data_IF_672861702782
#
_entry.id   IF_672861702782
#
_cell.length_a   1.000
_cell.length_b   1.000
_cell.length_c   1.000
_cell.angle_alpha   90.00
_cell.angle_beta   90.00
_cell.angle_gamma   90.00
#
_symmetry.space_group_name_H-M   'P 1'
#
loop_
_entity.id
_entity.type
_entity.pdbx_description
1 polymer ?
#
# COMPACT_ATOMS: atom_id res chain seq x y z
N UNK A 1 10.56 -4.28 -19.49
CA UNK A 1 11.61 -4.79 -18.50
C UNK A 1 10.42 -5.11 -17.37
N UNK A 2 10.97 -6.42 -16.61
CA UNK A 2 10.55 -6.19 -14.94
C UNK A 2 11.83 -5.66 -14.15
N UNK A 3 11.28 -5.12 -13.25
CA UNK A 3 12.11 -4.21 -12.24
C UNK A 3 12.12 -5.38 -11.36
N UNK A 4 13.31 -5.24 -10.28
CA UNK A 4 14.21 -6.12 -9.46
C UNK A 4 13.23 -5.54 -8.35
N UNK A 5 13.67 -6.22 -7.20
CA UNK A 5 12.71 -5.97 -5.73
C UNK A 5 13.72 -4.64 -5.09
N UNK A 6 13.19 -3.54 -4.57
CA UNK A 6 13.86 -2.25 -4.15
C UNK A 6 14.16 -1.47 -5.22
N UNK A 7 13.99 -1.78 -6.67
CA UNK A 7 13.41 -0.35 -7.90
C UNK A 7 12.62 0.26 -7.71
N UNK A 8 12.64 1.56 -7.44
CA UNK A 8 11.37 2.86 -7.85
C UNK A 8 11.03 2.72 -9.43
N UNK A 9 9.54 2.36 -9.51
CA UNK A 9 8.97 2.17 -10.65
C UNK A 9 7.83 3.63 -10.67
N UNK A 10 7.19 4.04 -12.14
CA UNK A 10 6.34 4.46 -12.44
C UNK A 10 5.02 3.56 -12.86
N UNK A 11 4.37 3.24 -11.84
CA UNK A 11 2.80 2.65 -11.90
C UNK A 11 1.72 3.06 -12.53
N UNK A 12 0.67 2.52 -13.28
CA UNK A 12 -0.29 3.21 -14.07
C UNK A 12 -1.25 1.93 -14.13
N UNK A 13 -2.70 2.05 -13.33
CA UNK A 13 -3.68 1.18 -13.42
C UNK A 13 -3.61 1.01 -15.13
N UNK A 14 -3.97 -0.65 -15.31
CA UNK A 14 -4.57 -0.56 -16.87
C UNK A 14 -6.49 -1.49 -16.56
N UNK A 15 -7.08 -0.22 -16.31
CA UNK A 15 -8.39 -0.50 -16.19
C UNK A 15 -9.10 -2.20 -17.23
N UNK A 16 -8.72 -1.67 -18.30
CA UNK A 16 -9.26 -2.99 -19.22
C UNK A 16 -8.34 -4.52 -18.94
N UNK A 17 -7.16 -4.08 -18.82
CA UNK A 17 -6.56 -5.38 -18.57
C UNK A 17 -6.79 -5.88 -16.84
N UNK A 18 -7.55 -5.28 -15.70
CA UNK A 18 -8.04 -5.46 -14.46
C UNK A 18 -9.32 -6.30 -14.47
N UNK A 19 -9.95 -5.69 -15.97
CA UNK A 19 -11.03 -6.58 -15.60
C UNK A 19 -11.63 -7.21 -16.99
N UNK A 20 -10.40 -7.73 -17.38
CA UNK A 20 -10.38 -8.61 -18.24
C UNK A 20 -11.23 -10.09 -17.78
N UNK A 21 -11.09 -10.67 -16.39
CA UNK A 21 -11.88 -11.52 -16.18
C UNK A 21 -12.87 -11.71 -16.03
N UNK A 22 -13.38 -10.45 -15.96
CA UNK A 22 -15.06 -10.27 -15.20
C UNK A 22 -16.13 -9.02 -16.23
N UNK A 23 -15.65 -8.79 -17.62
CA UNK A 23 -16.50 -8.00 -17.95
C UNK A 23 -16.28 -8.16 -19.42
N UNK A 24 -15.46 -8.29 -19.90
CA UNK A 24 -14.77 -8.07 -21.35
C UNK A 24 -16.00 -7.67 -22.76
N UNK A 25 -17.03 -7.75 -22.21
CA UNK A 25 -18.19 -7.04 -23.43
C UNK A 25 -19.41 -5.88 -22.70
N UNK A 26 -19.30 -5.93 -21.61
CA UNK A 26 -19.89 -4.53 -21.50
C UNK A 26 -20.37 -2.87 -21.74
N UNK A 27 -20.72 -2.30 -22.62
CA UNK A 27 -20.38 -1.81 -22.90
C UNK A 27 -20.15 -0.25 -22.09
N UNK A 28 -20.80 -0.58 -20.71
CA UNK A 28 -21.05 0.13 -19.66
C UNK A 28 -19.62 -0.06 -19.13
N UNK A 29 -19.06 -1.18 -18.65
CA UNK A 29 -17.47 -1.44 -18.18
C UNK A 29 -16.65 -0.92 -18.86
N UNK A 30 -17.08 -0.68 -20.49
CA UNK A 30 -16.17 0.08 -21.57
C UNK A 30 -15.85 1.56 -21.65
N UNK A 31 -16.79 1.92 -20.87
CA UNK A 31 -17.09 3.28 -21.17
C UNK A 31 -16.72 4.19 -20.17
N UNK A 32 -16.75 3.03 -19.12
CA UNK A 32 -16.55 3.59 -17.40
C UNK A 32 -14.61 3.00 -17.41
N UNK A 33 -14.24 2.37 -18.03
CA UNK A 33 -12.61 2.56 -18.03
C UNK A 33 -12.19 3.31 -19.09
N UNK A 34 -13.01 3.72 -20.26
CA UNK A 34 -12.32 5.25 -20.73
C UNK A 34 -12.28 5.63 -20.27
N UNK A 35 -13.34 6.55 -19.70
CA UNK A 35 -13.68 7.80 -18.47
C UNK A 35 -12.85 8.24 -17.61
N UNK A 36 -12.17 6.71 -16.98
CA UNK A 36 -11.03 7.17 -15.98
C UNK A 36 -9.73 7.24 -16.47
N UNK A 37 -9.63 8.38 -15.81
CA UNK A 37 -8.24 9.40 -15.70
C UNK A 37 -6.82 8.41 -15.14
N UNK A 38 -5.94 7.78 -15.25
CA UNK A 38 -5.87 7.13 -14.42
C UNK A 38 -4.14 7.79 -14.66
N UNK A 39 -3.88 7.97 -13.46
CA UNK A 39 -2.85 8.76 -12.62
C UNK A 39 -1.38 7.49 -12.78
N UNK A 40 -0.16 8.54 -12.91
CA UNK A 40 1.02 7.98 -12.89
C UNK A 40 1.38 7.51 -11.43
N UNK A 41 1.80 6.75 -10.59
CA UNK A 41 2.15 7.22 -9.32
C UNK A 41 3.63 6.42 -9.00
N UNK A 42 4.45 6.69 -8.42
CA UNK A 42 5.74 6.43 -7.77
C UNK A 42 5.72 5.75 -6.58
N UNK A 43 6.56 4.42 -6.73
CA UNK A 43 6.43 3.77 -6.25
C UNK A 43 7.67 2.66 -5.85
N UNK A 44 8.02 2.12 -4.82
CA UNK A 44 9.18 1.13 -4.48
C UNK A 44 8.67 -0.63 -4.41
N UNK A 45 8.94 -1.21 -5.25
CA UNK A 45 8.91 -2.48 -6.01
C UNK A 45 9.03 -3.19 -4.45
N UNK A 46 8.90 -3.53 -3.76
CA UNK A 46 9.08 -4.42 -2.10
C UNK A 46 9.28 -6.06 -2.39
N UNK A 47 7.93 -6.12 -3.13
CA UNK A 47 8.25 -7.86 -3.02
C UNK A 47 7.54 -8.24 -5.02
N UNK A 48 8.43 -9.37 -5.50
CA UNK A 48 7.60 -10.14 -6.53
C UNK A 48 7.62 -11.59 -6.32
N UNK A 49 6.94 -12.33 -6.73
CA UNK A 49 6.10 -13.77 -7.09
C UNK A 49 7.14 -13.86 -8.62
N UNK A 50 8.14 -14.99 -8.42
CA UNK A 50 8.84 -15.65 -9.99
C UNK A 50 7.45 -16.60 -10.17
N UNK A 51 7.53 -16.01 -11.66
CA UNK A 51 6.14 -17.07 -12.09
C UNK A 51 6.35 -16.77 -13.68
N UNK A 52 5.99 -18.30 -14.33
CA UNK A 52 6.15 -17.88 -16.02
C UNK A 52 4.12 -17.71 -16.42
N UNK A 53 3.52 -17.41 -15.64
CA UNK A 53 2.19 -16.16 -16.10
C UNK A 53 2.58 -15.08 -16.96
N UNK A 54 1.71 -14.73 -17.82
CA UNK A 54 1.78 -13.49 -18.63
C UNK A 54 1.64 -12.43 -17.92
N UNK A 55 1.13 -12.51 -16.39
CA UNK A 55 1.21 -11.53 -15.57
C UNK A 55 2.29 -11.54 -14.22
N UNK A 56 2.64 -11.17 -13.75
CA UNK A 56 3.56 -11.23 -12.33
C UNK A 56 2.63 -10.82 -11.23
N UNK A 57 2.54 -11.51 -9.63
CA UNK A 57 2.06 -10.41 -8.91
C UNK A 57 3.12 -9.95 -8.39
N UNK A 58 3.22 -8.76 -7.88
CA UNK A 58 3.60 -8.15 -6.90
C UNK A 58 3.63 -7.09 -4.98
N UNK A 59 4.20 -6.45 -5.04
CA UNK A 59 3.29 -5.52 -3.87
C UNK A 59 4.74 -4.37 -3.97
N UNK A 60 4.00 -3.50 -4.02
CA UNK A 60 4.49 -1.89 -3.99
C UNK A 60 4.07 -0.79 -2.50
N UNK A 61 4.73 -0.48 -2.30
CA UNK A 61 5.15 0.66 -1.28
C UNK A 61 5.43 2.30 -2.41
N UNK A 62 3.91 2.93 -1.89
CA UNK A 62 3.98 4.11 -2.68
C UNK A 62 4.66 5.45 -2.24
N UNK A 63 5.52 6.13 -2.90
CA UNK A 63 6.01 7.70 -2.54
C UNK A 63 4.99 8.99 -2.52
N UNK A 64 5.22 9.62 -1.88
CA UNK A 64 4.65 11.12 -1.95
C UNK A 64 5.52 12.01 -1.83
N UNK A 65 5.43 13.19 -2.61
CA UNK A 65 6.15 14.56 -2.47
C UNK A 65 5.16 15.41 -1.45
N UNK A 66 6.07 15.26 -0.31
CA UNK A 66 5.89 16.25 0.63
C UNK A 66 5.20 15.00 2.40
N UNK A 67 4.34 15.84 3.45
CA UNK A 67 3.98 14.73 3.91
C UNK A 67 2.26 15.11 3.64
N UNK A 68 2.04 13.48 3.47
CA UNK A 68 0.60 13.28 2.76
C UNK A 68 -0.44 13.63 4.03
N UNK A 69 -1.82 13.90 4.20
CA UNK A 69 -2.74 14.19 4.84
C UNK A 69 -2.82 12.56 6.36
N UNK A 70 -2.28 11.26 5.54
CA UNK A 70 -2.30 10.09 5.63
C UNK A 70 -3.61 9.95 4.80
N UNK A 71 -4.49 8.48 5.71
CA UNK A 71 -5.57 7.94 5.32
C UNK A 71 -6.79 7.97 6.74
N UNK A 72 -6.61 8.84 7.36
CA UNK A 72 -7.77 8.82 8.70
C UNK A 72 -9.08 7.49 8.81
N UNK A 73 -9.64 7.34 7.57
CA UNK A 73 -10.70 6.01 7.54
C UNK A 73 -9.36 4.71 7.99
N UNK A 74 -8.44 4.56 7.33
CA UNK A 74 -7.65 3.65 7.57
C UNK A 74 -6.88 3.89 9.23
N UNK A 75 -6.91 4.56 9.90
CA UNK A 75 -5.55 5.41 11.00
C UNK A 75 -4.37 5.34 10.15
N UNK A 76 -4.41 5.82 9.23
CA UNK A 76 -2.71 6.18 8.58
C UNK A 76 -2.75 7.46 8.88
N UNK A 77 -1.91 7.68 9.28
CA UNK A 77 -1.27 9.17 10.05
C UNK A 77 -0.43 10.18 8.91
N UNK A 78 0.02 11.17 8.85
CA UNK A 78 1.15 11.80 8.01
C UNK A 78 2.55 11.09 8.25
N UNK A 79 2.83 11.58 9.88
CA UNK A 79 4.02 10.41 10.52
C UNK A 79 4.16 9.04 10.12
N UNK A 80 3.30 8.02 9.40
CA UNK A 80 3.47 7.10 8.95
C UNK A 80 3.99 6.92 7.65
N UNK A 81 5.52 7.28 7.51
CA UNK A 81 6.75 7.37 6.28
C UNK A 81 7.89 7.74 6.96
N UNK A 82 8.61 7.62 5.45
CA UNK A 82 9.86 7.60 6.03
C UNK A 82 10.83 8.65 5.19
N UNK A 83 11.44 9.72 5.37
CA UNK A 83 11.81 11.05 4.48
C UNK A 83 12.91 9.55 3.50
N UNK A 84 12.94 10.33 2.18
CA UNK A 84 14.17 9.79 1.26
C UNK A 84 15.00 11.01 0.94
N UNK A 85 16.31 10.37 0.63
CA UNK A 85 17.04 11.44 0.53
C UNK A 85 16.95 12.42 -0.94
N UNK A 86 17.30 13.12 -0.75
CA UNK A 86 17.85 14.30 0.20
C UNK A 86 17.20 15.11 1.23
N UNK A 87 16.00 14.31 1.18
CA UNK A 87 15.15 15.18 2.40
C UNK A 87 15.26 14.17 3.88
N UNK A 88 15.72 15.13 5.02
CA UNK A 88 15.80 14.66 6.07
C UNK A 88 14.76 14.74 7.58
N UNK A 89 13.55 15.85 6.59
CA UNK A 89 13.00 16.04 7.74
C UNK A 89 11.47 15.57 7.93
N UNK A 90 11.60 14.28 8.94
CA UNK A 90 10.72 13.83 9.22
C UNK A 90 9.66 14.15 10.58
N UNK A 91 8.69 14.69 11.54
CA UNK A 91 7.99 15.30 12.30
C UNK A 91 8.65 14.55 13.56
N UNK A 92 8.88 13.01 13.51
CA UNK A 92 9.38 12.50 14.30
C UNK A 92 10.89 11.87 14.56
N UNK A 93 11.40 12.64 13.47
CA UNK A 93 13.06 12.28 13.49
C UNK A 93 13.56 11.10 12.81
N UNK A 94 12.96 10.22 11.92
CA UNK A 94 12.91 9.46 11.20
C UNK A 94 13.84 9.22 10.35
N UNK A 95 15.11 8.25 10.60
CA UNK A 95 16.21 8.33 9.16
C UNK A 95 15.93 8.28 7.94
N UNK A 96 16.10 8.89 7.22
CA UNK A 96 15.57 8.42 5.65
C UNK A 96 16.06 7.45 5.01
N UNK A 97 15.33 6.77 3.99
CA UNK A 97 16.10 6.20 2.72
C UNK A 97 17.27 6.62 2.08
N UNK A 98 18.28 5.81 1.86
CA UNK A 98 19.14 6.04 0.90
C UNK A 98 18.93 5.51 -0.31
N UNK A 99 18.25 5.34 -1.71
CA UNK A 99 18.70 4.68 -2.87
C UNK A 99 19.78 5.29 -3.59
N UNK A 100 20.13 4.15 -4.22
CA UNK A 100 21.46 4.17 -4.75
C UNK A 100 21.93 5.37 -5.73
N UNK A 101 21.13 5.79 -6.60
CA UNK A 101 21.25 7.04 -6.77
C UNK A 101 19.65 8.15 -6.67
N UNK A 102 19.76 9.44 -6.32
CA UNK A 102 18.72 10.19 -5.91
C UNK A 102 17.60 9.95 -7.13
N UNK A 103 16.12 10.29 -6.28
CA UNK A 103 14.86 10.41 -7.45
C UNK A 103 14.70 11.58 -7.75
N UNK A 104 14.22 11.74 -8.84
CA UNK A 104 14.01 13.06 -9.74
C UNK A 104 13.48 14.30 -9.02
N UNK A 105 12.67 13.69 -8.00
CA UNK A 105 12.18 14.57 -7.44
C UNK A 105 12.59 15.10 -5.58
N UNK A 106 12.47 16.49 -5.42
CA UNK A 106 12.70 16.91 -3.80
C UNK A 106 11.96 16.92 -2.71
N UNK A 107 12.09 16.75 -1.81
CA UNK A 107 11.07 16.50 -0.77
C UNK A 107 10.06 15.41 -0.39
N UNK A 108 10.55 13.81 -0.88
CA UNK A 108 10.28 13.24 -1.24
C UNK A 108 10.32 12.19 -0.18
N UNK A 109 8.33 11.39 0.36
CA UNK A 109 8.53 10.45 1.26
C UNK A 109 7.99 8.72 1.15
N UNK A 110 9.01 8.05 1.67
CA UNK A 110 8.02 6.11 1.78
C UNK A 110 7.28 6.20 2.61
N UNK A 111 5.74 6.49 1.98
CA UNK A 111 4.56 5.90 2.52
C UNK A 111 4.38 4.52 3.52
N UNK A 112 4.56 4.38 4.11
CA UNK A 112 4.78 2.56 4.71
C UNK A 112 3.85 1.88 4.74
N UNK A 113 2.68 2.73 4.80
CA UNK A 113 1.06 2.24 4.96
C UNK A 113 0.51 2.38 3.34
N UNK A 114 0.66 3.29 2.45
CA UNK A 114 0.01 2.55 1.58
C UNK A 114 1.37 2.04 0.50
N UNK A 115 0.30 0.63 0.77
CA UNK A 115 1.18 -0.84 0.17
C UNK A 115 -0.20 -1.09 -0.54
N UNK A 116 0.04 -1.56 -2.09
CA UNK A 116 -0.72 -2.25 -2.84
C UNK A 116 -0.53 -3.96 -3.35
N UNK A 117 -0.76 -4.65 -3.53
CA UNK A 117 -0.96 -6.09 -4.10
C UNK A 117 -1.02 -5.40 -5.53
N UNK A 118 -0.30 -5.96 -7.01
CA UNK A 118 -0.60 -5.29 -7.85
C UNK A 118 0.15 -6.40 -9.02
N UNK A 119 -0.77 -6.72 -10.11
CA UNK A 119 -0.27 -7.80 -11.29
C UNK A 119 0.27 -6.63 -12.39
N UNK A 120 1.53 -6.96 -13.23
CA UNK A 120 1.87 -6.25 -14.13
C UNK A 120 2.26 -7.20 -15.00
N UNK A 121 2.81 -6.57 -16.33
CA UNK A 121 3.13 -7.81 -17.06
C UNK A 121 4.62 -8.34 -17.30
N UNK A 122 4.71 -9.69 -17.48
CA UNK A 122 6.06 -10.22 -17.59
C UNK A 122 6.56 -10.22 -18.53
N UNK A 123 7.49 -9.19 -18.32
CA UNK A 123 8.57 -8.87 -19.75
C UNK A 123 10.23 -9.73 -19.22
N UNK A 124 10.54 -10.14 -20.62
CA UNK A 124 11.99 -10.83 -20.13
C UNK A 124 13.25 -9.53 -19.97
N UNK A 125 13.97 -9.38 -18.72
CA UNK A 125 14.82 -8.61 -18.36
C UNK A 125 15.81 -8.52 -20.12
N UNK A 126 15.82 -7.23 -20.02
CA UNK A 126 17.03 -7.15 -20.96
C UNK A 126 18.45 -6.78 -20.47
N UNK A 127 18.54 -6.87 -19.16
CA UNK A 127 19.65 -6.37 -18.13
C UNK A 127 19.82 -5.22 -18.03
N UNK A 128 19.14 -4.20 -18.32
CA UNK A 128 19.18 -2.91 -17.56
C UNK A 128 18.69 -3.26 -16.23
N UNK A 129 19.14 -2.00 -15.26
CA UNK A 129 18.95 -1.74 -14.05
C UNK A 129 18.14 -0.93 -13.54
N UNK A 130 17.52 -0.56 -12.52
CA UNK A 130 17.40 0.93 -12.65
C UNK A 130 18.32 1.25 -11.33
N UNK A 131 19.31 2.47 -11.69
CA UNK A 131 19.74 3.17 -10.96
C UNK A 131 19.53 3.67 -9.61
N UNK A 132 17.49 3.87 -9.42
CA UNK A 132 17.01 4.53 -8.57
C UNK A 132 16.63 3.19 -7.98
N UNK A 133 17.29 2.71 -6.84
CA UNK A 133 17.04 1.02 -6.19
C UNK A 133 17.34 1.47 -4.46
N UNK A 134 16.61 0.93 -3.96
CA UNK A 134 17.14 0.78 -3.01
C UNK A 134 18.17 -0.71 -2.34
N UNK A 135 19.08 -0.09 -1.66
CA UNK A 135 19.75 -1.08 -1.55
C UNK A 135 19.54 -2.33 -0.62
N UNK A 136 20.07 -3.30 -0.07
CA UNK A 136 19.84 -4.93 0.39
C UNK A 136 19.08 -3.66 2.14
N UNK A 137 20.03 -3.20 2.74
CA UNK A 137 20.10 -2.87 3.86
C UNK A 137 18.50 -1.80 3.68
N UNK A 138 19.08 -1.00 2.80
CA UNK A 138 17.43 -0.06 2.81
C UNK A 138 16.01 -0.53 2.63
N UNK A 139 16.11 -2.07 2.02
CA UNK A 139 15.04 -2.47 1.77
C UNK A 139 14.35 -3.01 3.18
N UNK A 140 15.86 -2.89 4.10
CA UNK A 140 15.18 -3.67 5.46
C UNK A 140 14.77 -2.93 6.34
N UNK A 141 15.52 -1.09 6.18
CA UNK A 141 14.65 -0.45 7.03
C UNK A 141 13.31 -0.09 6.55
N UNK A 142 12.79 -0.20 5.29
CA UNK A 142 11.92 0.01 4.62
C UNK A 142 10.64 -1.38 5.61
N UNK A 143 11.61 -1.72 5.10
CA UNK A 143 10.50 -3.15 5.38
C UNK A 143 10.36 -2.95 7.46
N UNK A 144 11.15 -2.88 8.06
CA UNK A 144 10.78 -2.49 9.14
C UNK A 144 10.11 -1.33 9.60
N UNK A 145 10.47 0.01 9.18
CA UNK A 145 9.36 1.19 9.81
C UNK A 145 8.23 0.54 8.81
N UNK A 146 7.30 -0.38 8.07
CA UNK A 146 6.30 -0.81 7.61
C UNK A 146 5.55 -1.95 8.96
N UNK A 147 6.42 -2.82 9.66
CA UNK A 147 6.13 -3.32 10.63
C UNK A 147 5.72 -2.57 11.76
N UNK A 148 6.85 -1.20 12.51
CA UNK A 148 7.00 -0.37 13.11
C UNK A 148 5.34 0.63 12.76
N UNK A 149 4.95 0.71 11.56
CA UNK A 149 4.03 1.67 11.38
C UNK A 149 2.66 1.21 11.55
N UNK A 150 2.46 -0.43 10.80
CA UNK A 150 1.48 -1.26 11.02
C UNK A 150 0.94 -1.66 12.59
N UNK A 151 2.45 -1.87 13.38
CA UNK A 151 1.84 -1.85 15.01
C UNK A 151 0.68 -0.19 15.61
N UNK A 152 1.88 1.14 15.44
CA UNK A 152 1.28 1.84 15.83
C UNK A 152 -0.12 1.86 14.68
N UNK A 153 -0.45 1.79 13.84
CA UNK A 153 -2.07 1.39 13.26
C UNK A 153 -2.97 0.99 14.06
N UNK A 154 -2.54 -0.82 14.10
CA UNK A 154 -3.28 -1.48 15.16
C UNK A 154 -3.69 -0.55 16.33
N UNK A 155 -2.47 0.05 16.93
CA UNK A 155 -2.63 0.84 18.43
C UNK A 155 -3.77 1.61 18.51
N UNK A 156 -3.66 2.98 16.87
CA UNK A 156 -4.72 3.76 16.88
C UNK A 156 -6.23 2.90 16.51
N UNK A 157 -6.52 1.70 15.88
CA UNK A 157 -7.36 1.41 15.61
C UNK A 157 -7.90 0.77 17.17
N UNK A 158 -7.29 0.54 17.95
CA UNK A 158 -7.85 -0.08 19.03
C UNK A 158 -8.51 0.94 20.00
N UNK A 159 -7.68 2.10 19.81
CA UNK A 159 -7.90 3.27 21.24
C UNK A 159 -9.56 4.15 20.18
N UNK A 160 -9.54 3.62 19.30
CA UNK A 160 -10.74 4.07 18.24
C UNK A 160 -12.40 3.21 18.80
N UNK A 161 -12.12 2.04 18.47
CA UNK A 161 -12.86 1.11 18.83
C UNK A 161 -12.98 0.79 20.15
N UNK A 162 -12.06 1.40 21.42
CA UNK A 162 -12.47 2.05 22.58
C UNK A 162 -13.28 2.78 22.92
N UNK A 163 -12.80 3.99 22.07
CA UNK A 163 -13.68 5.13 22.91
C UNK A 163 -15.21 5.30 22.13
N UNK A 164 -15.51 4.37 21.15
CA UNK A 164 -16.62 3.88 20.69
C UNK A 164 -17.50 3.38 21.15
N UNK A 165 -17.09 2.16 22.05
CA UNK A 165 -17.51 1.57 23.00
C UNK A 165 -18.06 2.00 24.48
N UNK A 166 -17.12 2.94 24.81
CA UNK A 166 -17.65 3.90 25.55
C UNK A 166 -18.67 5.02 25.26
N UNK A 167 -18.75 5.60 24.37
CA UNK A 167 -20.02 6.67 23.94
C UNK A 167 -21.13 5.75 24.09
N UNK A 168 -20.91 4.53 23.53
CA UNK A 168 -22.17 3.09 23.41
C UNK A 168 -22.59 3.13 24.86
N UNK A 169 -21.94 3.08 25.95
CA UNK A 169 -22.50 2.60 26.71
C UNK A 169 -22.81 3.76 27.65
N UNK A 170 -22.54 4.65 27.58
CA UNK A 170 -22.68 6.26 28.18
C UNK A 170 -24.01 6.75 27.64
N UNK A 171 -24.68 5.79 26.20
CA UNK A 171 -26.34 5.77 25.88
C UNK A 171 -27.02 5.29 26.19
N UNK A 172 -26.46 4.10 26.72
CA UNK A 172 -27.09 2.98 27.36
C UNK A 172 -27.04 3.04 28.92
N UNK A 173 -26.84 3.84 29.51
CA UNK A 173 -27.28 3.81 30.78
C UNK A 173 -28.36 4.76 31.25
N UNK A 174 -29.51 4.24 30.23
CA UNK A 174 -30.69 4.56 30.94
C UNK A 174 -31.58 2.58 30.98
N UNK A 175 -30.84 1.48 31.15
CA UNK A 175 -31.75 0.65 32.04
C UNK A 175 -30.93 -0.71 32.05
N UNK A 176 -30.97 -0.53 33.36
CA UNK A 176 -30.98 -1.79 34.40
C UNK A 176 -30.37 -3.17 34.05
N UNK A 177 -29.43 -3.83 34.83
CA UNK A 177 -28.94 -4.57 35.55
C UNK A 177 -28.67 -5.81 35.30
N UNK A 178 -27.04 -6.63 35.35
CA UNK A 178 -26.91 -7.97 36.11
C UNK A 178 -26.92 -9.22 35.65
N UNK A 179 -25.90 -10.00 35.11
CA UNK A 179 -25.57 -11.29 35.57
C UNK A 179 -24.50 -11.79 35.18
N UNK A 180 -23.73 -12.73 36.12
CA UNK A 180 -21.98 -13.37 36.02
C UNK A 180 -21.33 -14.29 35.28
N UNK A 181 -19.98 -14.21 35.05
CA UNK A 181 -19.30 -14.96 35.03
C UNK A 181 -19.55 -16.44 33.85
N UNK A 182 -18.04 -16.50 32.92
CA UNK A 182 -17.52 -17.80 33.09
C UNK A 182 -16.20 -17.93 32.93
N UNK A 183 -14.99 -18.70 33.47
CA UNK A 183 -13.84 -19.03 33.24
C UNK A 183 -13.57 -20.24 32.11
N UNK A 184 -12.50 -19.43 31.34
CA UNK A 184 -11.89 -20.44 30.35
C UNK A 184 -10.67 -20.49 30.27
N UNK A 185 -9.57 -21.82 30.67
CA UNK A 185 -8.19 -21.60 30.52
C UNK A 185 -7.73 -21.13 29.14
N UNK A 186 -6.02 -20.61 28.91
CA UNK A 186 -5.35 -20.85 28.47
C UNK A 186 -4.73 -22.24 27.67
N UNK A 187 -5.26 -22.71 26.45
CA UNK A 187 -4.45 -23.28 25.64
C UNK A 187 -3.59 -23.08 24.83
N UNK A 188 -2.17 -23.50 24.51
CA UNK A 188 -0.69 -22.88 24.02
C UNK A 188 -0.90 -23.56 23.01
N UNK A 189 -1.84 -23.41 21.61
CA UNK A 189 -1.05 -23.96 20.26
C UNK A 189 -0.43 -23.52 19.75
N UNK A 190 0.43 -24.18 19.31
CA UNK A 190 2.18 -23.80 18.63
C UNK A 190 1.50 -23.64 17.18
N UNK A 191 1.05 -22.52 16.68
CA UNK A 191 1.10 -23.02 15.25
C UNK A 191 1.43 -21.35 14.86
N UNK A 192 2.32 -21.71 13.93
CA UNK A 192 3.61 -20.58 13.00
C UNK A 192 2.39 -19.41 12.38
N UNK A 193 2.66 -18.27 12.50
CA UNK A 193 1.52 -17.61 11.97
C UNK A 193 2.05 -16.98 11.27
N UNK A 194 2.25 -17.46 9.72
CA UNK A 194 2.51 -16.71 8.06
C UNK A 194 1.34 -16.41 7.75
N UNK A 195 0.29 -15.75 8.50
CA UNK A 195 0.05 -14.40 7.66
C UNK A 195 -1.03 -13.33 8.32
N UNK A 196 0.35 -12.14 8.04
CA UNK A 196 -0.01 -10.89 7.93
C UNK A 196 0.60 -10.15 7.19
N UNK A 197 -0.21 -10.10 6.23
CA UNK A 197 -0.55 -9.34 5.44
C UNK A 197 -1.81 -8.89 4.67
N UNK A 198 -2.30 -7.60 5.25
CA UNK A 198 -3.59 -6.88 4.45
C UNK A 198 -4.53 -7.48 5.47
N UNK A 199 -5.59 -6.50 5.98
CA UNK A 199 -6.65 -6.46 6.78
C UNK A 199 -7.65 -7.49 5.99
N UNK A 200 -9.18 -7.23 6.62
CA UNK A 200 -10.62 -8.18 6.76
C UNK A 200 -10.63 -8.05 4.71
N UNK A 201 -10.62 -9.10 3.89
CA UNK A 201 -10.66 -8.89 3.02
C UNK A 201 -12.30 -9.60 2.85
N UNK A 202 -12.81 -9.01 1.95
CA UNK A 202 -14.00 -9.45 1.51
C UNK A 202 -13.71 -10.48 0.12
N UNK A 203 -14.58 -10.99 -0.02
CA UNK A 203 -14.21 -12.15 -1.23
C UNK A 203 -14.33 -11.94 -2.27
N UNK A 204 -13.88 -11.04 -2.73
CA UNK A 204 -13.85 -10.47 -4.38
C UNK A 204 -12.83 -9.31 -4.28
N UNK A 205 -11.37 -8.99 -3.30
CA UNK A 205 -11.02 -8.12 -3.72
C UNK A 205 -10.17 -7.87 -5.23
N UNK A 206 -10.49 -6.43 -6.08
CA UNK A 206 -9.95 -6.84 -7.22
C UNK A 206 -8.17 -5.97 -7.12
N UNK A 207 -7.39 -7.18 -7.66
CA UNK A 207 -5.77 -7.29 -8.22
C UNK A 207 -5.82 -6.23 -9.18
N UNK A 208 -5.59 -5.07 -9.41
CA UNK A 208 -5.12 -4.39 -9.92
C UNK A 208 -4.07 -4.62 -11.21
N UNK A 209 -4.40 -4.39 -12.39
CA UNK A 209 -3.08 -5.27 -13.32
C UNK A 209 -2.42 -3.03 -13.79
N UNK A 210 -1.25 -2.95 -13.88
CA UNK A 210 -0.39 -2.04 -14.00
C UNK A 210 0.46 -2.20 -14.69
N UNK A 211 0.66 -0.85 -15.70
CA UNK A 211 1.38 -1.21 -16.26
C UNK A 211 2.52 -0.23 -15.42
N UNK A 212 4.40 -0.85 -15.55
CA UNK A 212 5.23 -0.39 -14.84
C UNK A 212 6.36 -0.24 -15.66
N UNK A 213 6.63 1.16 -15.28
CA UNK A 213 8.25 1.58 -15.72
C UNK A 213 9.26 1.95 -14.76
N UNK A 214 10.73 1.86 -15.34
CA UNK A 214 11.67 2.24 -14.28
C UNK A 214 11.86 3.90 -15.05
N UNK A 215 11.29 3.90 -15.92
CA UNK A 215 11.79 5.40 -16.47
C UNK A 215 10.70 6.41 -15.50
N UNK A 216 11.48 6.84 -14.51
CA UNK A 216 10.96 7.86 -13.40
C UNK A 216 10.78 9.39 -14.60
N UNK A 217 11.48 10.08 -15.59
CA UNK A 217 11.61 11.19 -16.07
C UNK A 217 10.22 11.03 -17.00
N UNK A 218 9.33 9.99 -16.79
CA UNK A 218 7.74 10.15 -17.36
C UNK A 218 6.99 10.93 -16.63
N UNK A 219 7.34 10.64 -15.61
CA UNK A 219 6.22 11.91 -14.32
C UNK A 219 6.59 13.10 -14.06
N UNK A 220 6.29 13.92 -14.28
CA UNK A 220 6.46 15.67 -13.90
C UNK A 220 6.51 15.62 -12.79
N UNK A 221 4.81 15.34 -11.76
CA UNK A 221 4.97 15.48 -10.61
C UNK A 221 4.16 13.77 -9.93
N UNK A 222 5.05 14.00 -8.55
CA UNK A 222 4.45 12.65 -7.87
C UNK A 222 2.64 12.94 -7.18
N UNK A 223 2.29 12.18 -7.62
CA UNK A 223 0.46 12.10 -7.39
C UNK A 223 0.77 11.46 -5.77
N UNK A 224 -0.31 11.88 -5.10
CA UNK A 224 -0.89 11.20 -3.92
C UNK A 224 -0.77 9.93 -4.24
N UNK A 225 -0.71 9.15 -3.46
CA UNK A 225 -0.82 7.49 -3.36
C UNK A 225 -1.63 6.92 -2.89
N UNK A 226 -3.14 7.76 -2.05
CA UNK A 226 -4.06 7.28 -1.42
C UNK A 226 -4.91 7.44 -2.96
N UNK A 227 -4.94 8.52 -4.08
CA UNK A 227 -5.67 8.20 -4.92
C UNK A 227 -5.45 7.29 -5.83
N UNK A 228 -4.66 6.67 -5.70
CA UNK A 228 -4.80 5.24 -6.66
C UNK A 228 -5.59 4.32 -5.57
N UNK A 229 -5.70 4.34 -4.46
CA UNK A 229 -6.83 3.53 -3.83
C UNK A 229 -8.21 3.60 -4.36
N UNK A 230 -7.98 4.90 -4.29
CA UNK A 230 -9.40 5.34 -4.79
C UNK A 230 -10.26 5.42 -7.00
N UNK A 231 -8.97 4.84 -6.81
CA UNK A 231 -8.95 4.56 -8.56
C UNK A 231 -9.23 3.02 -8.38
N UNK A 232 -8.46 2.18 -7.67
CA UNK A 232 -9.02 0.83 -7.45
C UNK A 232 -10.06 0.44 -6.66
N UNK A 233 -10.73 1.44 -6.22
CA UNK A 233 -12.22 1.00 -5.85
C UNK A 233 -13.20 1.60 -6.96
N UNK A 234 -12.81 2.37 -7.44
CA UNK A 234 -13.45 2.67 -8.84
C UNK A 234 -13.66 1.29 -9.79
N UNK A 235 -12.76 0.67 -9.51
CA UNK A 235 -12.64 -0.85 -10.50
C UNK A 235 -13.84 -1.82 -9.98
N UNK A 236 -14.56 -1.42 -8.76
CA UNK A 236 -14.73 -2.34 -8.17
C UNK A 236 -17.07 -1.82 -8.61
N UNK A 237 -16.63 -0.79 -8.86
CA UNK A 237 -18.50 0.10 -8.84
C UNK A 237 -18.81 -0.65 -10.71
#
# INVERSE_FOLDING_TARGET
>A
MNPCMGEYVVIQIDPFTSLESSSLYDPEVIRACQAMRNKKYVACLTWALPSTSKYLSGTVCFVSQGLTSGNPIEDVTPAMSLPILPNTFHPESREPLDPKEPLPWPDLYQQTQAVAKIRFRNVPADGKQSPHALSISERYELLLGQEVDECRREDLVRARQKAEAVDCESATSSSCTALASSDAGWSVDETVCTDSVAGHGSLTEIVPVVEMSIDLESVDVVNDPWEFFEEVQALER
#
